data_IF_805279544347
#
_entry.id   IF_805279544347
#
_cell.length_a   1.000
_cell.length_b   1.000
_cell.length_c   1.000
_cell.angle_alpha   90.00
_cell.angle_beta   90.00
_cell.angle_gamma   90.00
#
_symmetry.space_group_name_H-M   'P 1'
#
loop_
_entity.id
_entity.type
_entity.pdbx_description
1 polymer ?
#
# COMPACT_ATOMS: atom_id res chain seq x y z
N UNK A 1 8.76 10.89 -1.49
CA UNK A 1 7.68 10.67 -1.21
C UNK A 1 7.58 9.07 -0.06
N UNK A 2 6.77 8.77 1.02
CA UNK A 2 6.75 8.27 1.89
C UNK A 2 5.50 7.09 1.97
N UNK A 3 5.53 6.14 2.43
CA UNK A 3 4.87 5.03 2.44
C UNK A 3 4.50 4.20 3.88
N UNK A 4 3.54 4.42 4.28
CA UNK A 4 3.42 3.33 5.53
C UNK A 4 3.41 1.70 5.30
N UNK A 5 4.36 1.00 5.45
CA UNK A 5 4.59 -0.38 5.05
C UNK A 5 3.73 -1.09 6.83
N UNK A 6 3.50 -1.97 6.53
CA UNK A 6 2.64 -2.91 8.00
C UNK A 6 3.26 -4.20 7.82
N UNK A 7 3.66 -4.46 9.20
CA UNK A 7 4.66 -5.52 9.42
C UNK A 7 3.91 -6.53 9.53
N UNK A 8 4.30 -7.82 9.78
CA UNK A 8 3.20 -9.06 10.28
C UNK A 8 2.78 -8.78 11.89
N UNK A 9 3.01 -7.83 12.30
CA UNK A 9 2.54 -7.43 13.69
C UNK A 9 1.42 -6.05 13.63
N UNK A 10 1.30 -5.68 12.81
CA UNK A 10 0.57 -4.82 12.54
C UNK A 10 0.81 -2.95 12.85
N UNK A 11 2.46 -3.65 12.92
CA UNK A 11 3.11 -1.88 12.74
C UNK A 11 3.74 -1.42 11.79
N UNK A 12 3.04 -0.28 11.74
CA UNK A 12 3.39 0.92 10.54
C UNK A 12 4.66 1.03 10.73
N UNK A 13 5.42 0.86 9.74
CA UNK A 13 6.95 1.48 9.00
C UNK A 13 6.90 2.33 8.03
N UNK A 14 7.08 3.84 8.37
CA UNK A 14 6.89 4.67 7.56
C UNK A 14 8.20 4.32 6.83
N UNK A 15 8.64 4.39 5.01
CA UNK A 15 9.81 3.83 4.33
C UNK A 15 9.75 5.24 3.39
N UNK A 16 10.42 5.34 2.87
CA UNK A 16 10.99 6.55 1.65
C UNK A 16 11.14 5.59 0.48
N UNK A 17 10.00 5.64 -0.25
CA UNK A 17 10.06 4.93 -1.73
C UNK A 17 10.28 5.91 -3.19
N UNK A 18 11.50 5.39 -3.72
CA UNK A 18 11.35 5.95 -5.03
C UNK A 18 10.35 6.04 -6.06
N UNK A 19 9.77 6.74 -6.48
CA UNK A 19 8.51 6.82 -7.17
C UNK A 19 9.03 7.01 -8.63
N UNK A 20 8.65 6.56 -9.86
CA UNK A 20 9.09 6.55 -10.94
C UNK A 20 8.27 7.26 -12.03
N UNK A 21 7.54 6.48 -12.70
CA UNK A 21 6.23 6.85 -13.56
C UNK A 21 5.58 7.21 -12.84
N UNK A 22 4.28 8.51 -13.06
CA UNK A 22 2.75 8.86 -12.42
C UNK A 22 1.88 8.43 -13.80
N UNK A 23 0.97 7.59 -13.51
CA UNK A 23 0.05 7.66 -14.08
C UNK A 23 -1.38 8.23 -14.18
N UNK A 24 -1.61 9.30 -13.38
CA UNK A 24 -2.76 10.01 -12.74
C UNK A 24 -3.49 9.30 -11.59
N UNK A 25 -3.86 8.23 -11.88
CA UNK A 25 -4.53 6.98 -10.79
C UNK A 25 -3.69 6.32 -10.12
N UNK A 26 -2.54 5.96 -10.65
CA UNK A 26 -1.38 4.76 -10.32
C UNK A 26 -0.12 5.61 -10.46
N UNK A 27 1.03 5.11 -9.95
CA UNK A 27 2.11 5.50 -9.58
C UNK A 27 3.43 3.82 -9.43
N UNK A 28 4.25 3.77 -10.25
CA UNK A 28 5.22 3.23 -10.48
C UNK A 28 5.95 3.54 -9.14
N UNK A 29 6.47 2.30 -8.39
CA UNK A 29 6.96 2.15 -7.08
C UNK A 29 8.55 1.75 -7.67
N UNK A 30 9.88 2.42 -7.76
CA UNK A 30 11.11 2.00 -8.39
C UNK A 30 11.72 0.77 -7.17
N UNK A 31 11.34 1.25 -6.11
CA UNK A 31 12.65 0.81 -4.88
C UNK A 31 11.60 1.34 -3.68
N UNK A 32 11.73 0.95 -2.62
CA UNK A 32 11.49 1.14 -1.04
C UNK A 32 10.26 -0.14 -0.43
N UNK A 33 9.73 -0.75 -1.29
CA UNK A 33 8.69 -1.42 -0.91
C UNK A 33 9.11 -2.77 -1.66
N UNK A 34 8.58 -4.45 -1.29
CA UNK A 34 8.84 -5.53 -2.13
C UNK A 34 7.23 -5.78 -2.49
N UNK A 35 6.66 -6.91 -3.16
CA UNK A 35 5.71 -7.17 -3.28
C UNK A 35 5.36 -7.43 -2.15
N UNK A 36 6.04 -8.66 -1.43
CA UNK A 36 5.04 -9.05 0.22
C UNK A 36 4.60 -8.10 0.90
N UNK A 37 5.55 -6.86 0.94
CA UNK A 37 4.98 -5.95 1.98
C UNK A 37 3.37 -5.05 2.09
N UNK A 38 2.55 -5.20 3.21
CA UNK A 38 1.54 -4.72 2.84
C UNK A 38 1.51 -3.20 2.92
N UNK A 39 1.67 -2.03 2.19
CA UNK A 39 1.65 -0.87 1.64
C UNK A 39 0.58 0.10 2.04
N UNK A 40 0.51 1.25 2.42
CA UNK A 40 -0.53 2.33 3.13
C UNK A 40 0.29 2.89 1.64
N UNK A 41 -0.88 3.13 0.72
CA UNK A 41 -0.35 4.03 -0.25
C UNK A 41 -1.01 5.54 0.03
N UNK A 42 -1.76 5.63 0.86
CA UNK A 42 -2.44 6.57 1.31
C UNK A 42 -2.41 6.90 2.91
N UNK A 43 -1.04 7.44 3.61
CA UNK A 43 -1.11 7.64 4.70
C UNK A 43 -1.72 8.86 4.94
N UNK A 44 -2.70 8.73 6.38
CA UNK A 44 -3.31 10.04 6.96
C UNK A 44 -1.82 10.68 7.37
N UNK A 45 -1.64 12.28 7.76
CA UNK A 45 -0.85 13.27 7.97
C UNK A 45 -0.50 12.28 9.99
N UNK A 46 -0.90 12.07 10.63
CA UNK A 46 -1.30 11.74 11.95
C UNK A 46 -0.87 10.37 12.03
N UNK A 47 -0.20 9.78 10.56
CA UNK A 47 0.20 7.97 10.63
C UNK A 47 1.94 8.56 11.30
N UNK A 48 2.34 7.74 12.23
CA UNK A 48 3.76 7.68 12.21
C UNK A 48 4.41 6.40 12.52
N UNK A 49 5.59 6.14 12.52
CA UNK A 49 6.19 4.99 12.78
C UNK A 49 6.14 4.34 14.23
N UNK A 50 5.62 3.19 13.84
CA UNK A 50 5.27 2.65 15.51
C UNK A 50 3.73 2.44 15.85
N UNK A 51 3.17 3.36 14.95
CA UNK A 51 1.71 2.89 15.03
C UNK A 51 0.77 1.87 14.68
N UNK A 52 0.01 0.96 15.54
CA UNK A 52 -0.50 -0.23 15.30
C UNK A 52 -1.62 -0.37 14.22
N UNK A 53 -1.66 -0.58 13.25
CA UNK A 53 -2.89 -0.67 12.58
C UNK A 53 -3.75 -1.86 12.35
N UNK A 54 -5.02 -1.89 11.90
CA UNK A 54 -5.49 -3.13 11.71
C UNK A 54 -5.90 -2.92 10.57
N UNK A 55 -5.35 -3.96 9.76
CA UNK A 55 -5.63 -4.24 8.60
C UNK A 55 -7.09 -4.98 8.11
N UNK A 56 -8.03 -3.74 7.65
CA UNK A 56 -9.03 -4.30 7.21
C UNK A 56 -9.68 -5.53 6.60
N UNK A 57 -10.10 -6.65 6.62
CA UNK A 57 -9.85 -7.44 5.80
C UNK A 57 -10.57 -7.06 4.95
N UNK A 58 -10.03 -6.92 3.84
CA UNK A 58 -10.37 -7.10 2.10
C UNK A 58 -11.03 -7.93 1.41
N UNK A 59 -12.70 -8.12 2.03
CA UNK A 59 -13.40 -8.93 1.38
C UNK A 59 -12.91 -8.70 -0.21
N UNK A 60 -12.00 -10.25 -0.75
CA UNK A 60 -11.42 -10.16 -1.99
C UNK A 60 -12.22 -9.15 -3.11
N UNK A 61 -11.85 -8.84 -3.69
CA UNK A 61 -12.36 -8.15 -5.13
C UNK A 61 -12.85 -8.85 -6.00
N UNK A 62 -13.92 -8.52 -5.93
CA UNK A 62 -14.77 -9.69 -6.83
C UNK A 62 -14.46 -9.68 -8.57
N UNK A 63 -14.07 -10.98 -8.65
CA UNK A 63 -13.79 -10.87 -10.46
C UNK A 63 -15.06 -10.48 -10.89
N UNK A 64 -14.49 -9.23 -11.86
CA UNK A 64 -15.69 -8.50 -12.67
C UNK A 64 -16.02 -9.99 -13.57
N UNK A 65 -17.88 -9.96 -14.03
CA UNK A 65 -17.70 -10.93 -14.51
C UNK A 65 -17.75 -10.91 -16.05
N UNK A 66 -16.56 -11.60 -16.31
CA UNK A 66 -16.62 -12.31 -18.24
C UNK A 66 -17.63 -11.65 -19.39
N UNK A 67 -17.28 -10.58 -19.81
CA UNK A 67 -17.60 -10.67 -21.07
C UNK A 67 -17.72 -11.30 -21.90
N UNK A 68 -18.39 -12.38 -21.87
CA UNK A 68 -18.41 -13.35 -23.52
C UNK A 68 -19.19 -12.64 -24.67
N UNK A 69 -18.24 -12.62 -25.78
CA UNK A 69 -19.33 -12.81 -26.78
C UNK A 69 -19.05 -13.27 -28.11
#
# INVERSE_FOLDING_TARGET
>A
MQVGVVDAKGVVQLRDVKVGRDFGIQSEILSGVTESDKVIVNPSDSLTTGTIVRVAATSSPSPSPTAKK
#
